data_IF_228520510017
#
_entry.id   IF_228520510017
#
_cell.length_a   1.000
_cell.length_b   1.000
_cell.length_c   1.000
_cell.angle_alpha   90.00
_cell.angle_beta   90.00
_cell.angle_gamma   90.00
#
_symmetry.space_group_name_H-M   'P 1'
#
loop_
_entity.id
_entity.type
_entity.pdbx_description
1 polymer ?
#
# COMPACT_ATOMS: atom_id res chain seq x y z
N UNK A 1 30.55 -6.11 -23.57
CA UNK A 1 30.09 -4.83 -22.34
C UNK A 1 28.74 -4.79 -21.88
N UNK A 2 27.36 -4.98 -23.18
CA UNK A 2 26.11 -5.07 -23.01
C UNK A 2 25.63 -5.93 -21.53
N UNK A 3 25.96 -6.91 -21.39
CA UNK A 3 25.68 -7.76 -20.02
C UNK A 3 25.99 -7.32 -18.65
N UNK A 4 27.29 -6.87 -18.59
CA UNK A 4 27.47 -5.77 -17.63
C UNK A 4 26.36 -4.55 -16.99
N UNK A 5 26.00 -4.44 -18.25
CA UNK A 5 25.24 -3.35 -17.63
C UNK A 5 23.47 -3.83 -17.24
N UNK A 6 23.18 -4.77 -18.02
CA UNK A 6 22.06 -5.63 -17.99
C UNK A 6 22.19 -6.23 -16.24
N UNK A 7 23.02 -6.82 -15.88
CA UNK A 7 23.09 -7.06 -14.67
C UNK A 7 23.53 -6.15 -13.33
N UNK A 8 23.80 -4.81 -13.38
CA UNK A 8 23.78 -3.58 -12.49
C UNK A 8 22.30 -3.03 -12.66
N UNK A 9 21.85 -3.09 -13.52
CA UNK A 9 20.18 -2.10 -13.85
C UNK A 9 19.81 -3.14 -12.89
N UNK A 10 19.40 -4.64 -12.86
CA UNK A 10 18.36 -5.09 -12.31
C UNK A 10 19.10 -5.69 -10.90
N UNK A 11 20.27 -5.43 -10.58
CA UNK A 11 20.38 -5.80 -9.39
C UNK A 11 20.24 -4.16 -8.27
N UNK A 12 19.42 -3.23 -8.99
CA UNK A 12 19.52 -1.75 -8.12
C UNK A 12 17.85 -2.06 -8.10
N UNK A 13 17.08 -2.20 -9.24
CA UNK A 13 16.14 -2.52 -9.48
C UNK A 13 15.04 -3.14 -8.39
N UNK A 14 15.54 -4.21 -8.00
CA UNK A 14 15.64 -5.48 -7.28
C UNK A 14 15.68 -4.60 -5.61
N UNK A 15 16.71 -4.09 -5.17
CA UNK A 15 16.75 -3.42 -4.34
C UNK A 15 15.89 -2.16 -3.89
N UNK A 16 15.20 -1.55 -5.09
CA UNK A 16 14.95 -0.04 -4.65
C UNK A 16 12.91 -0.89 -4.51
N UNK A 17 12.59 -1.37 -5.59
CA UNK A 17 11.52 -2.22 -5.45
C UNK A 17 11.81 -3.30 -3.56
N UNK A 18 12.23 -3.70 -3.34
CA UNK A 18 12.20 -4.28 -2.20
C UNK A 18 12.33 -3.68 -1.24
N UNK A 19 13.22 -2.13 -1.01
CA UNK A 19 13.14 -1.34 0.02
C UNK A 19 11.95 -0.67 -0.29
N UNK A 20 10.83 -0.16 -0.85
CA UNK A 20 9.93 0.78 -1.30
C UNK A 20 9.00 -0.25 -0.38
N UNK A 21 8.75 -1.66 -0.72
CA UNK A 21 7.76 -2.63 0.02
C UNK A 21 7.91 -2.95 1.13
N UNK A 22 9.50 -2.69 1.86
CA UNK A 22 9.34 -2.99 3.09
C UNK A 22 8.89 -1.88 3.72
N UNK A 23 9.90 -0.72 3.11
CA UNK A 23 9.39 0.68 3.91
C UNK A 23 7.88 0.91 3.80
N UNK A 24 6.86 0.75 2.60
CA UNK A 24 5.48 0.80 2.88
C UNK A 24 4.96 0.11 4.33
N UNK A 25 5.23 -1.31 4.25
CA UNK A 25 4.72 -2.12 5.30
C UNK A 25 5.51 -1.33 6.85
N UNK A 26 6.30 -1.19 6.88
CA UNK A 26 6.83 -1.01 8.41
C UNK A 26 6.37 0.60 8.41
N UNK A 27 5.55 1.10 7.79
CA UNK A 27 5.44 2.50 8.22
C UNK A 27 4.44 2.77 8.62
N UNK A 28 3.62 1.60 7.44
CA UNK A 28 1.91 1.36 7.99
C UNK A 28 1.80 0.73 9.12
N UNK A 29 2.53 -0.35 9.82
CA UNK A 29 2.37 -0.85 10.98
C UNK A 29 2.87 0.28 12.18
N UNK A 30 4.44 1.51 11.64
CA UNK A 30 3.89 2.47 12.96
C UNK A 30 3.22 3.49 12.84
N UNK A 31 2.31 3.83 12.01
CA UNK A 31 0.95 4.78 12.03
C UNK A 31 -0.16 4.01 12.40
N UNK A 32 -0.34 2.26 12.42
CA UNK A 32 -1.35 1.93 13.09
C UNK A 32 -1.24 1.28 14.02
N UNK A 33 0.39 1.11 14.65
CA UNK A 33 0.32 0.79 16.25
C UNK A 33 0.28 2.32 16.89
N UNK A 34 0.85 3.75 16.25
CA UNK A 34 0.54 4.57 17.00
C UNK A 34 -0.90 5.09 17.32
N UNK A 35 -1.65 5.11 15.97
CA UNK A 35 -2.93 5.56 16.35
C UNK A 35 -3.72 4.33 17.00
N UNK A 36 -3.88 3.13 17.38
CA UNK A 36 -4.46 2.41 18.77
C UNK A 36 -3.55 2.55 20.21
N UNK A 37 -2.54 3.34 19.92
CA UNK A 37 -1.56 3.42 21.10
C UNK A 37 -2.61 4.68 21.93
N UNK A 38 -3.15 5.84 20.86
CA UNK A 38 -3.74 6.51 20.91
C UNK A 38 -5.30 6.66 21.56
N UNK A 39 -5.80 5.61 21.00
CA UNK A 39 -6.87 5.41 21.28
C UNK A 39 -7.07 4.31 22.69
N UNK A 40 -6.30 3.62 22.87
CA UNK A 40 -5.83 3.46 24.13
C UNK A 40 -5.90 3.98 25.22
N UNK A 41 -5.31 5.45 25.12
CA UNK A 41 -4.96 6.33 26.74
C UNK A 41 -6.38 7.34 26.66
N UNK A 42 -7.35 7.27 25.02
CA UNK A 42 -8.19 8.22 25.26
C UNK A 42 -9.30 7.36 26.01
N UNK A 43 -9.34 6.44 25.77
CA UNK A 43 -10.19 4.88 26.11
C UNK A 43 -11.89 4.76 25.34
N UNK A 44 -11.35 5.10 24.12
CA UNK A 44 -12.23 5.00 23.43
C UNK A 44 -11.78 3.69 22.44
N UNK A 45 -12.30 2.81 23.03
CA UNK A 45 -12.03 1.55 22.12
C UNK A 45 -13.31 1.51 20.68
N UNK A 46 -14.15 2.94 20.68
CA UNK A 46 -14.90 2.30 20.08
C UNK A 46 -14.75 2.86 18.20
N UNK A 47 -14.36 1.59 17.49
CA UNK A 47 -14.15 1.33 16.39
C UNK A 47 -15.16 2.02 15.52
N UNK A 48 -15.37 3.41 15.65
CA UNK A 48 -15.74 3.74 14.47
C UNK A 48 -15.49 3.78 12.87
N UNK A 49 -16.36 3.27 11.96
CA UNK A 49 -15.82 2.85 11.07
C UNK A 49 -15.59 3.91 10.12
N UNK A 50 -14.77 4.51 9.79
CA UNK A 50 -14.19 5.82 9.83
C UNK A 50 -14.17 5.56 7.67
N UNK A 51 -14.73 6.21 6.95
CA UNK A 51 -14.23 6.08 5.49
C UNK A 51 -12.91 6.78 5.04
N UNK A 52 -12.19 6.09 4.61
CA UNK A 52 -10.85 5.76 4.32
C UNK A 52 -10.62 7.25 3.46
N UNK A 53 -11.94 7.58 2.32
CA UNK A 53 -11.77 8.96 2.17
C UNK A 53 -11.35 10.30 2.83
N UNK A 54 -11.93 10.12 4.10
CA UNK A 54 -11.93 10.85 5.47
C UNK A 54 -10.44 11.37 5.70
N UNK A 55 -9.50 10.53 5.17
CA UNK A 55 -7.38 11.30 5.66
C UNK A 55 -7.92 12.32 4.49
N UNK A 56 -8.75 12.69 3.25
CA UNK A 56 -8.70 13.83 2.44
C UNK A 56 -9.02 14.80 2.98
N UNK A 57 -10.58 14.82 3.91
CA UNK A 57 -10.99 15.78 4.45
C UNK A 57 -10.19 16.32 5.84
N UNK A 58 -8.98 15.82 6.01
CA UNK A 58 -8.75 16.39 7.44
C UNK A 58 -9.89 17.20 8.44
N UNK A 59 -10.40 16.29 8.82
CA UNK A 59 -11.39 16.58 10.16
C UNK A 59 -11.03 15.34 11.10
N UNK A 60 -10.19 14.79 11.20
CA UNK A 60 -10.30 13.30 11.46
C UNK A 60 -9.39 14.06 12.81
N UNK A 61 -9.66 12.96 14.14
CA UNK A 61 -8.80 13.23 15.37
C UNK A 61 -7.29 12.34 14.88
N UNK A 62 -6.61 12.94 15.64
CA UNK A 62 -4.80 12.09 15.20
C UNK A 62 -5.19 10.81 15.53
N UNK A 63 -5.47 9.99 16.38
CA UNK A 63 -5.48 8.72 16.57
C UNK A 63 -6.08 7.99 15.29
N UNK A 64 -7.01 8.23 15.10
CA UNK A 64 -7.80 8.01 14.16
C UNK A 64 -7.40 8.43 12.61
N UNK A 65 -6.66 9.67 12.22
CA UNK A 65 -5.90 9.44 11.34
C UNK A 65 -5.00 8.66 10.97
N UNK A 66 -4.09 8.58 12.32
CA UNK A 66 -2.91 7.76 12.23
C UNK A 66 -3.00 5.77 11.73
N UNK A 67 -4.37 5.72 12.26
CA UNK A 67 -4.78 4.34 12.36
C UNK A 67 -5.40 4.48 10.82
N UNK A 68 -6.60 5.07 10.28
CA UNK A 68 -6.65 5.12 9.07
C UNK A 68 -5.58 5.11 8.21
N UNK A 69 -4.98 5.99 8.03
CA UNK A 69 -4.10 6.14 7.40
C UNK A 69 -3.08 4.88 6.99
N UNK A 70 -2.20 4.51 8.24
CA UNK A 70 -1.42 3.06 8.38
C UNK A 70 -2.57 2.21 7.67
N UNK A 71 -3.87 1.96 7.71
CA UNK A 71 -4.42 0.99 6.79
C UNK A 71 -4.22 1.23 5.28
N UNK A 72 -4.27 2.48 4.94
CA UNK A 72 -4.46 2.79 3.41
C UNK A 72 -3.10 2.72 3.26
N UNK A 73 -2.01 2.82 3.66
CA UNK A 73 -0.52 2.36 3.14
C UNK A 73 -0.69 1.03 3.25
N UNK A 74 -1.32 0.36 4.29
CA UNK A 74 -0.89 -1.12 3.91
C UNK A 74 -1.54 -1.48 2.42
N UNK A 75 -2.93 -1.12 2.40
CA UNK A 75 -3.42 -1.60 1.19
C UNK A 75 -2.74 -1.09 0.04
N UNK A 76 -2.33 0.16 -0.07
CA UNK A 76 -1.80 0.63 -1.18
C UNK A 76 -0.29 -0.18 -1.35
N UNK A 77 0.30 -1.01 -0.20
CA UNK A 77 1.63 -1.92 -0.53
C UNK A 77 1.32 -2.63 -1.89
N UNK A 78 0.41 -3.63 -1.95
CA UNK A 78 0.22 -4.36 -2.56
C UNK A 78 0.00 -4.36 -3.66
N UNK A 79 -0.94 -2.56 -3.85
CA UNK A 79 -0.91 -2.19 -5.30
C UNK A 79 0.42 -1.59 -6.19
N UNK A 80 0.72 -0.81 -5.48
CA UNK A 80 2.49 -0.79 -6.10
C UNK A 80 3.36 -2.08 -6.51
N UNK A 81 3.19 -3.11 -5.24
CA UNK A 81 3.94 -4.72 -5.62
C UNK A 81 3.41 -4.85 -7.11
N UNK A 82 1.68 -4.86 -7.57
CA UNK A 82 1.45 -5.51 -8.84
C UNK A 82 1.30 -4.56 -10.03
N UNK A 83 1.87 -3.16 -9.66
CA UNK A 83 1.98 -2.19 -10.57
C UNK A 83 3.19 -2.86 -11.10
N UNK A 84 4.49 -2.60 -10.19
CA UNK A 84 6.18 -2.81 -10.91
C UNK A 84 6.40 -4.16 -10.79
N UNK A 85 5.48 -4.81 -10.45
CA UNK A 85 5.78 -6.56 -11.32
C UNK A 85 4.94 -6.28 -12.62
N UNK A 86 3.70 -5.72 -12.92
CA UNK A 86 2.91 -5.68 -13.66
C UNK A 86 3.71 -5.24 -15.41
N UNK A 87 4.65 -4.09 -14.96
CA UNK A 87 5.63 -3.37 -15.97
C UNK A 87 6.14 -4.27 -16.52
N UNK A 88 6.97 -5.04 -15.36
CA UNK A 88 8.11 -6.44 -16.08
C UNK A 88 7.89 -7.07 -16.75
N UNK A 89 6.73 -7.50 -16.36
CA UNK A 89 6.02 -8.62 -17.02
C UNK A 89 5.00 -8.31 -18.26
N UNK A 90 4.74 -6.67 -18.36
CA UNK A 90 4.20 -6.60 -19.93
C UNK A 90 5.68 -6.28 -20.68
N UNK A 91 6.47 -6.39 -20.20
CA UNK A 91 7.93 -6.31 -20.63
C UNK A 91 8.43 -7.64 -21.25
N UNK A 92 7.73 -8.14 -20.69
CA UNK A 92 8.15 -9.76 -21.23
C UNK A 92 6.88 -10.69 -21.81
N UNK A 93 6.18 -9.92 -22.08
CA UNK A 93 5.04 -10.45 -22.91
C UNK A 93 4.32 -11.47 -22.06
N UNK A 94 4.32 -11.72 -20.98
CA UNK A 94 3.77 -12.24 -20.26
C UNK A 94 1.90 -12.02 -19.29
N UNK A 95 1.26 -12.33 -20.54
CA UNK A 95 -0.11 -11.78 -20.29
C UNK A 95 -1.00 -12.90 -19.19
N UNK A 96 -0.61 -13.46 -18.77
CA UNK A 96 -1.42 -14.39 -17.78
C UNK A 96 -1.19 -13.81 -16.57
N UNK A 97 0.23 -13.19 -16.17
CA UNK A 97 0.86 -12.90 -14.91
C UNK A 97 -0.22 -10.61 -15.20
N UNK A 98 -0.11 -10.30 -16.12
CA UNK A 98 -0.62 -9.26 -16.19
C UNK A 98 -2.44 -9.31 -16.06
N UNK A 99 -2.94 -9.87 -16.39
CA UNK A 99 -4.50 -10.20 -15.68
C UNK A 99 -4.30 -10.86 -14.50
N UNK A 100 -3.99 -11.25 -13.56
CA UNK A 100 -3.88 -11.41 -12.17
C UNK A 100 -3.29 -10.17 -11.97
N UNK A 101 -2.49 -9.26 -12.08
CA UNK A 101 -2.01 -7.63 -11.97
C UNK A 101 -3.21 -6.97 -12.37
N UNK A 102 -3.74 -6.58 -12.83
CA UNK A 102 -5.47 -5.75 -13.52
C UNK A 102 -6.37 -6.62 -12.19
N UNK A 103 -6.99 -7.64 -11.98
CA UNK A 103 -7.42 -8.29 -10.96
C UNK A 103 -7.08 -8.02 -9.31
N UNK A 104 -5.90 -7.52 -9.27
CA UNK A 104 -6.05 -7.50 -7.90
C UNK A 104 -5.80 -5.84 -8.16
N UNK A 105 -5.69 -5.10 -8.89
CA UNK A 105 -5.90 -3.69 -9.00
C UNK A 105 -7.53 -3.28 -8.93
N UNK A 106 -8.18 -3.89 -9.40
CA UNK A 106 -9.83 -3.39 -9.48
C UNK A 106 -10.25 -4.46 -7.78
N UNK A 107 -9.89 -5.39 -7.82
CA UNK A 107 -10.39 -5.86 -6.42
C UNK A 107 -10.30 -4.66 -4.99
N UNK A 108 -9.00 -3.88 -5.36
CA UNK A 108 -8.46 -2.78 -4.22
C UNK A 108 -9.45 -1.65 -4.42
N UNK A 109 -9.61 -1.01 -5.80
CA UNK A 109 -10.59 -0.09 -6.40
C UNK A 109 -11.72 -0.51 -5.49
N UNK A 110 -12.46 -1.91 -5.91
CA UNK A 110 -14.04 -2.04 -5.55
C UNK A 110 -13.85 -2.12 -3.67
N UNK A 111 -12.59 -2.15 -3.20
CA UNK A 111 -12.42 -1.99 -1.76
C UNK A 111 -12.12 -1.36 -1.39
N UNK A 112 -11.91 -0.27 -1.49
CA UNK A 112 -11.71 1.62 -1.35
C UNK A 112 -12.68 1.79 -1.21
N UNK A 113 -13.93 1.76 -2.92
CA UNK A 113 -14.94 2.38 -3.27
C UNK A 113 -15.78 2.22 -2.56
N UNK A 114 -16.06 0.19 -2.17
CA UNK A 114 -16.96 0.16 -1.33
C UNK A 114 -16.68 0.29 0.14
N UNK A 115 -16.01 0.15 0.82
CA UNK A 115 -15.44 0.90 2.08
C UNK A 115 -15.39 2.33 2.54
N UNK A 116 -16.43 2.81 1.22
CA UNK A 116 -16.31 4.22 1.61
C UNK A 116 -17.96 4.74 1.84
N UNK A 117 -18.46 3.95 1.66
CA UNK A 117 -20.05 3.59 2.02
C UNK A 117 -20.80 2.84 3.35
#
# INVERSE_FOLDING_TARGET
>A
MAEAKKGFSLSTERGLVQGLMRGGLILSALLMGLGLFLHMQQGELGLHGISMWEIFRGQLPLADFLLTAGIFILALTPAFRVILLGFLWASEKDWRFVGVAVLVMVTLILSISLGGH
#
